data_IF_801319266172
#
_entry.id   IF_801319266172
#
_cell.length_a   1.000
_cell.length_b   1.000
_cell.length_c   1.000
_cell.angle_alpha   90.00
_cell.angle_beta   90.00
_cell.angle_gamma   90.00
#
_symmetry.space_group_name_H-M   'P 1'
#
loop_
_entity.id
_entity.type
_entity.pdbx_description
1 polymer ?
#
# COMPACT_ATOMS: atom_id res chain seq x y z
N UNK A 1 -45.25 -35.39 9.47
CA UNK A 1 -43.74 -34.97 9.80
C UNK A 1 -43.12 -33.69 9.52
N UNK A 2 -42.22 -33.17 10.66
CA UNK A 2 -41.67 -31.55 10.71
C UNK A 2 -41.27 -31.59 9.56
N UNK A 3 -41.39 -30.49 8.77
CA UNK A 3 -40.10 -29.72 7.98
C UNK A 3 -38.85 -29.61 8.09
N UNK A 4 -38.36 -30.35 7.17
CA UNK A 4 -37.14 -30.45 7.32
C UNK A 4 -36.46 -29.15 7.09
N UNK A 5 -35.89 -28.44 8.35
CA UNK A 5 -35.40 -27.16 8.79
C UNK A 5 -33.84 -27.43 7.58
N UNK A 6 -33.87 -26.24 6.46
CA UNK A 6 -32.59 -26.28 5.94
C UNK A 6 -31.26 -25.94 6.54
N UNK A 7 -30.32 -27.16 6.39
CA UNK A 7 -29.18 -26.86 7.01
C UNK A 7 -28.31 -25.52 6.61
N UNK A 8 -28.16 -24.96 8.36
CA UNK A 8 -27.54 -23.68 8.39
C UNK A 8 -26.38 -23.45 7.80
N UNK A 9 -25.88 -22.72 6.93
CA UNK A 9 -24.66 -22.78 6.46
C UNK A 9 -23.27 -22.39 7.03
N UNK A 10 -22.68 -23.48 6.79
CA UNK A 10 -21.41 -23.43 7.72
C UNK A 10 -20.86 -21.90 7.96
N UNK A 11 -21.09 -21.48 8.89
CA UNK A 11 -20.29 -20.13 9.12
C UNK A 11 -18.64 -20.02 8.56
N UNK A 12 -18.48 -19.00 7.58
CA UNK A 12 -16.82 -19.32 6.85
C UNK A 12 -15.89 -18.76 8.70
N UNK A 13 -15.21 -18.98 8.80
CA UNK A 13 -13.89 -18.37 9.55
C UNK A 13 -13.84 -17.00 9.27
N UNK A 14 -13.86 -16.29 10.18
CA UNK A 14 -13.79 -14.57 9.69
C UNK A 14 -12.16 -14.42 9.63
N UNK A 15 -11.25 -14.67 10.51
CA UNK A 15 -9.68 -14.51 10.15
C UNK A 15 -9.64 -15.83 10.53
N UNK A 16 -9.03 -16.93 9.32
CA UNK A 16 -8.34 -18.05 9.34
C UNK A 16 -6.63 -17.63 9.82
N UNK A 17 -5.89 -18.29 10.56
CA UNK A 17 -4.60 -17.83 10.65
C UNK A 17 -3.66 -17.71 9.51
N UNK A 18 -4.02 -17.48 8.19
CA UNK A 18 -3.24 -17.27 7.08
C UNK A 18 -3.51 -15.63 7.07
N UNK A 19 -4.73 -15.19 6.86
CA UNK A 19 -5.33 -14.19 7.14
C UNK A 19 -4.42 -13.48 8.22
N UNK A 20 -4.83 -13.94 9.10
CA UNK A 20 -4.17 -13.42 10.33
C UNK A 20 -2.71 -13.06 10.02
N UNK A 21 -1.78 -13.74 9.69
CA UNK A 21 -0.19 -13.57 9.26
C UNK A 21 -0.23 -12.36 8.33
N UNK A 22 -1.46 -12.70 7.19
CA UNK A 22 -0.70 -11.52 6.23
C UNK A 22 -1.24 -9.91 6.76
N UNK A 23 -2.50 -9.90 7.46
CA UNK A 23 -3.11 -8.62 8.09
C UNK A 23 -2.88 -7.90 9.40
N UNK A 24 -2.65 -9.04 10.08
CA UNK A 24 -2.06 -8.42 11.38
C UNK A 24 -0.57 -8.74 11.59
N UNK A 25 0.54 -9.15 10.71
CA UNK A 25 1.64 -9.22 10.86
C UNK A 25 2.87 -8.48 9.10
N UNK A 26 2.37 -9.62 8.55
CA UNK A 26 2.75 -9.31 7.13
C UNK A 26 2.94 -7.44 6.64
N UNK A 27 1.49 -7.50 6.53
CA UNK A 27 1.24 -5.90 5.98
C UNK A 27 1.82 -4.62 7.01
N UNK A 28 1.58 -4.72 8.33
CA UNK A 28 2.21 -3.75 9.29
C UNK A 28 3.79 -3.69 9.08
N UNK A 29 4.25 -5.27 8.86
CA UNK A 29 5.81 -5.13 9.22
C UNK A 29 6.20 -4.13 7.47
N UNK A 30 4.96 -4.34 6.47
CA UNK A 30 5.59 -3.64 5.24
C UNK A 30 5.57 -2.14 5.37
N UNK A 31 4.40 -1.36 6.14
CA UNK A 31 4.42 -0.10 6.85
C UNK A 31 5.42 0.46 7.61
N UNK A 32 5.78 -0.29 8.84
CA UNK A 32 6.78 0.09 9.58
C UNK A 32 8.07 0.49 9.23
N UNK A 33 8.58 -0.62 7.62
CA UNK A 33 9.53 -0.39 6.53
C UNK A 33 9.86 0.72 5.99
N UNK A 34 8.61 1.32 5.63
CA UNK A 34 8.00 2.63 4.83
C UNK A 34 8.72 3.83 6.15
N UNK A 35 7.98 3.38 7.41
CA UNK A 35 8.05 4.42 8.46
C UNK A 35 9.52 4.95 8.60
N UNK A 36 10.14 3.60 8.80
CA UNK A 36 11.46 3.78 9.41
C UNK A 36 12.34 3.91 8.18
N UNK A 37 12.46 3.61 7.26
CA UNK A 37 12.77 4.42 5.66
C UNK A 37 12.57 6.10 5.80
N UNK A 38 11.71 6.69 5.81
CA UNK A 38 11.16 8.05 6.26
C UNK A 38 11.76 8.85 7.08
N UNK A 39 12.07 8.01 8.26
CA UNK A 39 12.21 8.54 9.58
C UNK A 39 13.81 8.62 9.66
N UNK A 40 14.73 7.61 9.12
CA UNK A 40 15.71 7.70 9.81
C UNK A 40 17.20 7.59 8.33
N UNK A 41 16.01 7.94 6.93
CA UNK A 41 16.66 7.61 5.94
C UNK A 41 15.97 9.10 4.93
N UNK A 42 15.99 10.26 5.40
CA UNK A 42 15.21 11.40 4.50
C UNK A 42 15.21 12.24 3.35
N UNK A 43 16.43 12.13 3.09
CA UNK A 43 17.16 12.27 1.81
C UNK A 43 17.18 11.36 1.29
N UNK A 44 17.09 10.31 1.47
CA UNK A 44 17.17 8.88 0.49
C UNK A 44 15.92 8.63 -0.18
N UNK A 45 14.79 9.21 0.90
CA UNK A 45 13.44 8.25 0.66
C UNK A 45 12.88 9.76 -0.21
N UNK A 46 13.40 10.71 0.23
CA UNK A 46 12.67 12.15 -1.02
C UNK A 46 13.54 12.20 -1.87
N UNK A 47 14.84 11.33 -1.88
CA UNK A 47 15.47 11.32 -3.87
C UNK A 47 14.90 10.24 -4.45
N UNK A 48 13.97 9.27 -3.88
CA UNK A 48 13.65 8.05 -4.28
C UNK A 48 11.75 8.74 -4.90
N UNK A 49 10.96 9.47 -4.20
CA UNK A 49 9.80 9.62 -3.72
C UNK A 49 9.48 9.90 -5.84
N UNK A 50 10.60 10.17 -6.50
CA UNK A 50 10.51 10.10 -7.92
C UNK A 50 12.06 9.32 -8.84
N UNK A 51 10.99 8.27 -9.50
CA UNK A 51 11.90 8.41 -10.50
C UNK A 51 13.10 9.21 -11.38
N UNK A 52 14.24 8.45 -11.39
CA UNK A 52 14.89 9.03 -12.30
C UNK A 52 14.71 9.43 -13.63
N UNK A 53 13.96 8.63 -14.01
CA UNK A 53 13.22 8.56 -15.80
C UNK A 53 12.43 9.37 -15.64
N UNK A 54 11.95 10.04 -14.80
CA UNK A 54 10.51 11.08 -14.95
C UNK A 54 11.51 12.64 -14.86
N UNK A 55 12.10 12.93 -14.78
CA UNK A 55 13.24 14.22 -14.91
C UNK A 55 13.80 14.60 -15.93
N UNK A 56 13.72 15.85 -16.58
CA UNK A 56 14.79 15.88 -17.81
C UNK A 56 15.93 15.87 -17.15
N UNK A 57 17.32 15.54 -17.76
CA UNK A 57 18.44 15.13 -17.78
C UNK A 57 19.17 16.62 -17.12
N UNK A 58 19.18 17.72 -17.32
CA UNK A 58 19.16 19.40 -16.48
C UNK A 58 18.91 19.18 -15.27
N UNK A 59 17.35 18.79 -15.11
CA UNK A 59 17.13 18.75 -13.47
C UNK A 59 17.54 17.82 -12.65
N UNK A 60 18.07 16.78 -13.51
CA UNK A 60 18.49 15.26 -12.86
C UNK A 60 19.26 15.63 -12.03
N UNK A 61 20.48 16.54 -12.93
CA UNK A 61 22.16 16.69 -12.55
C UNK A 61 21.92 18.08 -11.39
N UNK A 62 20.76 18.57 -11.30
CA UNK A 62 20.89 19.78 -10.32
C UNK A 62 20.03 18.68 -9.03
N UNK A 63 19.34 17.98 -9.25
CA UNK A 63 18.91 17.56 -8.30
C UNK A 63 19.88 15.95 -7.67
N UNK A 64 20.82 15.80 -8.15
CA UNK A 64 21.82 14.65 -7.90
C UNK A 64 22.42 15.38 -7.00
N UNK A 65 23.13 17.19 -6.98
CA UNK A 65 23.82 17.83 -6.47
C UNK A 65 23.56 18.29 -5.10
N UNK A 66 22.28 18.32 -5.42
CA UNK A 66 21.57 19.00 -4.04
C UNK A 66 20.97 17.80 -3.11
N UNK A 67 21.38 16.47 -3.79
CA UNK A 67 20.51 15.01 -3.09
C UNK A 67 21.14 14.75 -1.46
N UNK A 68 22.01 15.87 -1.10
CA UNK A 68 22.16 15.87 0.60
C UNK A 68 21.61 17.23 1.32
N UNK A 69 21.11 18.26 0.85
CA UNK A 69 20.66 19.24 1.10
C UNK A 69 19.09 19.34 1.26
N UNK A 70 18.68 18.74 2.09
CA UNK A 70 16.88 18.79 2.51
C UNK A 70 16.60 20.34 3.42
N UNK A 71 15.66 20.62 2.72
CA UNK A 71 15.78 22.22 3.20
C UNK A 71 14.64 21.55 5.11
N UNK A 72 14.78 21.95 5.76
CA UNK A 72 14.47 21.84 7.02
C UNK A 72 13.10 21.79 7.28
N UNK A 73 12.32 22.27 6.43
CA UNK A 73 10.63 21.88 6.00
C UNK A 73 10.18 20.38 5.42
N UNK A 74 11.51 20.52 4.36
CA UNK A 74 10.98 18.99 4.31
C UNK A 74 11.12 17.68 4.87
N UNK A 75 12.82 18.10 5.76
CA UNK A 75 13.12 17.07 6.70
C UNK A 75 11.91 17.02 7.67
N UNK A 76 11.37 17.82 7.81
CA UNK A 76 10.33 18.15 8.75
C UNK A 76 8.78 17.25 8.46
N UNK A 77 8.64 17.70 7.51
CA UNK A 77 7.18 16.46 6.64
C UNK A 77 7.56 15.37 6.41
N UNK A 78 8.87 15.12 5.80
CA UNK A 78 8.98 13.06 5.75
C UNK A 78 8.89 12.54 7.68
N UNK A 79 9.47 13.51 8.51
CA UNK A 79 9.54 13.06 9.79
C UNK A 79 7.81 12.42 10.12
N UNK A 80 6.98 13.65 10.17
CA UNK A 80 5.80 13.70 10.42
C UNK A 80 5.27 12.36 9.05
N UNK A 81 5.48 12.46 8.03
CA UNK A 81 5.02 11.49 7.07
C UNK A 81 5.26 10.30 7.82
N UNK A 82 6.64 9.60 7.97
CA UNK A 82 6.76 8.58 8.79
C UNK A 82 6.69 8.02 10.11
N UNK A 83 5.96 9.36 10.59
CA UNK A 83 4.99 8.77 12.31
C UNK A 83 3.54 8.84 11.97
N UNK A 84 2.71 9.40 10.62
CA UNK A 84 1.86 8.67 10.43
C UNK A 84 2.06 6.87 9.84
N UNK A 85 2.65 6.69 8.92
CA UNK A 85 2.92 5.62 8.45
C UNK A 85 3.18 4.42 9.89
N UNK A 86 4.08 5.17 11.06
CA UNK A 86 3.74 4.03 12.00
C UNK A 86 3.05 3.93 12.99
N UNK A 87 1.80 5.26 12.73
CA UNK A 87 0.50 5.12 13.32
C UNK A 87 -0.54 4.38 12.60
N UNK A 88 -0.60 4.08 11.14
CA UNK A 88 -1.00 3.46 10.66
C UNK A 88 -0.77 1.57 11.02
N UNK A 89 0.67 1.11 10.74
CA UNK A 89 0.91 0.32 11.29
C UNK A 89 0.92 -0.18 12.99
N UNK A 90 0.48 0.28 13.89
CA UNK A 90 0.35 0.12 15.10
C UNK A 90 -1.09 -0.15 15.15
N UNK A 91 -1.96 1.07 14.15
CA UNK A 91 -3.32 0.58 14.16
C UNK A 91 -3.74 -0.55 13.74
N UNK A 92 -2.70 -1.05 12.38
CA UNK A 92 -3.69 -1.98 11.64
C UNK A 92 -3.16 -3.26 12.70
N UNK A 93 -2.03 -3.57 12.97
CA UNK A 93 -0.82 -4.93 14.06
C UNK A 93 -2.25 -4.87 14.97
N UNK A 94 -2.22 -3.93 16.15
CA UNK A 94 -2.97 -4.46 17.20
C UNK A 94 -4.61 -4.25 17.06
N UNK A 95 -5.07 -3.77 16.40
CA UNK A 95 -6.72 -3.94 16.03
C UNK A 95 -6.57 -5.25 15.19
N UNK A 96 -6.40 -5.79 14.51
CA UNK A 96 -6.43 -7.55 13.74
C UNK A 96 -6.11 -7.91 15.44
N UNK A 97 -5.09 -7.90 16.04
CA UNK A 97 -4.97 -8.59 17.09
C UNK A 97 -6.21 -8.33 18.01
N UNK A 98 -6.18 -7.24 18.66
CA UNK A 98 -6.93 -7.47 19.32
C UNK A 98 -8.90 -7.77 18.97
N UNK A 99 -9.13 -7.44 17.93
CA UNK A 99 -10.43 -8.28 17.20
C UNK A 99 -10.31 -9.86 17.30
N UNK A 100 -9.07 -10.59 16.96
CA UNK A 100 -8.73 -11.96 16.92
C UNK A 100 -8.72 -12.71 18.32
N UNK A 101 -8.11 -11.71 19.31
CA UNK A 101 -8.27 -11.79 20.44
C UNK A 101 -9.53 -12.11 21.64
N UNK A 102 -10.08 -11.02 21.20
CA UNK A 102 -10.97 -10.58 22.70
C UNK A 102 -12.87 -11.00 21.73
N UNK A 103 -13.05 -10.92 20.44
CA UNK A 103 -14.69 -10.97 20.07
C UNK A 103 -14.42 -12.67 19.36
N UNK A 104 -14.95 -13.67 20.02
CA UNK A 104 -15.33 -14.51 19.95
C UNK A 104 -16.82 -14.82 19.06
N UNK A 105 -17.26 -14.23 18.87
CA UNK A 105 -18.39 -14.42 18.22
C UNK A 105 -18.17 -13.83 16.61
N UNK A 106 -18.28 -14.95 15.89
CA UNK A 106 -17.57 -15.04 14.39
C UNK A 106 -18.25 -13.94 13.21
N UNK A 107 -20.02 -14.05 13.42
CA UNK A 107 -20.32 -12.62 12.95
C UNK A 107 -19.74 -11.09 13.35
N UNK A 108 -19.81 -11.04 14.64
CA UNK A 108 -19.69 -9.56 14.65
C UNK A 108 -17.91 -9.36 14.25
N UNK A 109 -17.00 -10.55 14.68
CA UNK A 109 -15.75 -10.79 13.71
C UNK A 109 -15.47 -10.27 12.30
N UNK A 110 -16.37 -10.89 11.71
CA UNK A 110 -16.20 -11.00 9.99
C UNK A 110 -17.11 -9.45 9.48
N UNK A 111 -17.75 -8.99 10.30
CA UNK A 111 -18.23 -7.97 10.35
C UNK A 111 -17.21 -6.42 10.50
N UNK A 112 -16.75 -6.40 12.09
CA UNK A 112 -15.42 -5.75 12.08
C UNK A 112 -14.58 -5.25 10.93
N UNK A 113 -13.73 -6.55 10.80
CA UNK A 113 -13.12 -7.13 9.55
C UNK A 113 -13.42 -6.40 8.48
N UNK A 114 -14.62 -6.50 8.06
CA UNK A 114 -15.25 -6.22 6.24
C UNK A 114 -14.53 -4.78 6.81
N UNK A 115 -15.41 -3.96 7.69
CA UNK A 115 -14.80 -2.74 8.00
C UNK A 115 -13.78 -2.40 7.60
N UNK A 116 -13.03 -3.05 8.28
CA UNK A 116 -11.47 -2.94 8.48
C UNK A 116 -10.64 -2.39 7.33
N UNK A 117 -10.80 -3.59 6.37
CA UNK A 117 -10.57 -4.26 5.29
C UNK A 117 -11.36 -2.98 4.22
N UNK A 118 -12.39 -2.43 4.43
CA UNK A 118 -12.87 -1.19 3.46
C UNK A 118 -12.15 -0.03 3.44
N UNK A 119 -11.87 0.35 4.67
CA UNK A 119 -10.98 1.67 5.06
C UNK A 119 -9.65 1.19 4.56
N UNK A 120 -9.16 0.21 4.85
CA UNK A 120 -7.73 0.13 4.22
C UNK A 120 -7.64 -0.08 2.45
N UNK A 121 -8.56 -0.71 1.93
CA UNK A 121 -8.83 -0.83 0.50
C UNK A 121 -8.92 0.81 0.24
N UNK A 122 -9.84 1.51 0.37
CA UNK A 122 -9.74 2.71 0.02
C UNK A 122 -8.60 3.33 0.14
N UNK A 123 -7.34 3.35 1.55
CA UNK A 123 -6.78 4.38 1.46
C UNK A 123 -5.41 3.57 0.81
N UNK A 124 -5.18 2.15 -0.15
CA UNK A 124 -4.79 1.78 -0.65
C UNK A 124 -5.09 2.58 -2.51
N UNK A 125 -5.98 2.99 -2.67
CA UNK A 125 -6.43 3.49 -3.83
C UNK A 125 -6.19 4.99 -3.86
N UNK A 126 -6.38 5.67 -2.50
CA UNK A 126 -5.53 6.63 -2.82
C UNK A 126 -4.66 6.84 -2.64
N UNK A 127 -3.69 6.06 -1.87
CA UNK A 127 -2.17 6.07 -2.25
C UNK A 127 -1.66 6.23 -3.54
N UNK A 128 -2.04 4.90 -4.55
CA UNK A 128 -1.66 4.73 -5.78
C UNK A 128 -2.07 6.19 -6.34
N UNK A 129 -3.46 6.39 -5.86
CA UNK A 129 -4.01 7.18 -7.22
C UNK A 129 -3.41 8.68 -7.08
N UNK A 130 -2.47 9.05 -6.05
CA UNK A 130 -2.28 10.00 -5.56
C UNK A 130 -0.63 9.71 -6.07
N UNK A 131 0.07 8.73 -5.80
CA UNK A 131 1.35 8.53 -6.61
C UNK A 131 1.12 8.38 -7.55
N UNK A 132 0.40 7.96 -8.63
CA UNK A 132 0.25 7.80 -10.14
C UNK A 132 -0.37 9.76 -10.05
N UNK A 133 -1.15 10.55 -9.97
CA UNK A 133 -1.42 12.19 -10.21
C UNK A 133 -0.05 13.10 -9.69
N UNK A 134 0.24 13.01 -8.97
CA UNK A 134 1.58 13.80 -8.50
C UNK A 134 2.59 13.37 -9.07
N UNK A 135 2.90 12.32 -9.62
CA UNK A 135 4.17 12.31 -10.52
C UNK A 135 4.36 13.03 -11.74
N UNK A 136 5.14 13.64 -11.98
CA UNK A 136 5.29 14.36 -13.36
C UNK A 136 5.33 13.83 -14.52
N UNK A 137 4.90 14.48 -15.69
CA UNK A 137 4.74 13.58 -17.09
C UNK A 137 5.77 13.27 -17.69
N UNK A 138 6.90 13.08 -17.38
CA UNK A 138 8.13 12.46 -18.00
C UNK A 138 9.38 13.97 -18.27
N UNK A 139 10.63 13.61 -18.98
CA UNK A 139 11.07 14.49 -19.40
C UNK A 139 10.09 15.33 -21.20
N UNK A 140 10.58 16.54 -21.32
CA UNK A 140 10.27 16.73 -22.56
C UNK A 140 10.94 16.04 -23.97
N UNK A 141 10.14 15.41 -24.98
CA UNK A 141 10.65 15.63 -26.14
C UNK A 141 11.00 16.10 -27.27
N UNK A 142 12.04 15.90 -28.09
CA UNK A 142 12.66 17.07 -28.87
C UNK A 142 12.21 16.29 -30.29
N UNK A 143 11.25 17.05 -30.54
CA UNK A 143 10.78 16.87 -32.36
C UNK A 143 11.08 17.38 -33.20
N UNK A 144 12.13 16.81 -34.28
CA UNK A 144 12.95 17.52 -35.23
C UNK A 144 14.10 17.77 -34.11
N UNK A 145 14.55 18.79 -35.48
CA UNK A 145 15.90 19.44 -35.47
C UNK A 145 15.88 20.95 -33.98
N UNK A 146 14.41 21.43 -33.98
CA UNK A 146 14.71 22.29 -32.99
C UNK A 146 13.25 22.15 -31.71
N UNK A 147 11.88 21.63 -32.01
CA UNK A 147 11.06 21.39 -31.72
C UNK A 147 11.38 20.95 -29.72
N UNK A 148 10.70 21.42 -28.86
CA UNK A 148 10.71 20.66 -27.50
C UNK A 148 9.50 20.59 -27.24
N UNK A 149 8.81 19.30 -27.37
CA UNK A 149 7.07 19.40 -26.59
C UNK A 149 7.42 18.83 -25.29
N UNK A 150 6.26 19.63 -24.52
CA UNK A 150 5.67 19.40 -22.77
C UNK A 150 5.70 18.02 -22.96
N UNK A 151 5.78 17.11 -22.12
CA UNK A 151 5.50 15.72 -21.95
C UNK A 151 4.08 15.93 -21.66
N UNK A 152 3.37 14.31 -22.08
CA UNK A 152 1.88 14.52 -22.04
C UNK A 152 1.50 13.70 -21.08
N UNK A 153 0.27 13.54 -20.56
CA UNK A 153 -0.28 12.31 -19.25
C UNK A 153 -0.28 10.78 -20.22
N UNK A 154 0.05 11.17 -21.87
CA UNK A 154 0.53 9.24 -22.31
C UNK A 154 2.00 9.27 -22.33
N UNK A 155 2.66 10.33 -21.99
CA UNK A 155 4.17 10.04 -22.25
C UNK A 155 3.90 9.00 -20.51
N UNK A 156 3.81 10.22 -19.52
CA UNK A 156 3.82 9.05 -18.45
C UNK A 156 3.16 7.75 -18.14
N UNK A 157 2.13 7.42 -18.98
CA UNK A 157 2.01 6.32 -18.55
C UNK A 157 2.60 5.12 -19.20
N UNK A 158 2.98 5.27 -20.47
CA UNK A 158 3.84 4.36 -21.58
C UNK A 158 5.29 4.45 -20.01
N UNK A 159 5.19 5.46 -19.97
CA UNK A 159 6.79 5.45 -18.62
C UNK A 159 6.11 4.52 -17.41
N UNK A 160 5.26 4.35 -17.01
CA UNK A 160 4.94 3.42 -16.03
C UNK A 160 4.80 2.02 -16.40
N UNK A 161 4.61 1.80 -17.31
CA UNK A 161 4.47 0.37 -18.36
C UNK A 161 5.69 0.02 -18.68
N UNK A 162 6.84 0.44 -18.08
CA UNK A 162 7.70 0.48 -18.20
C UNK A 162 8.80 -0.26 -16.71
N UNK A 163 8.93 -1.19 -16.60
CA UNK A 163 9.15 -1.57 -15.30
C UNK A 163 10.69 -1.12 -15.08
N UNK A 164 11.63 -1.19 -15.74
CA UNK A 164 13.03 -0.74 -15.56
C UNK A 164 12.65 1.03 -15.50
N UNK A 165 12.19 1.80 -15.58
CA UNK A 165 11.78 2.84 -15.17
C UNK A 165 11.52 2.92 -13.44
N UNK A 166 11.10 2.01 -12.75
CA UNK A 166 10.96 2.43 -11.74
C UNK A 166 11.58 2.11 -11.01
N UNK A 167 11.64 3.04 -9.45
CA UNK A 167 12.75 3.01 -8.49
C UNK A 167 12.07 2.19 -7.38
N UNK A 168 13.02 1.76 -6.42
CA UNK A 168 11.94 1.24 -5.32
C UNK A 168 11.30 2.15 -4.48
N UNK A 169 11.17 2.86 -3.74
CA UNK A 169 9.83 3.34 -3.59
C UNK A 169 8.55 3.65 -4.47
N UNK A 170 8.61 4.05 -6.03
CA UNK A 170 7.20 4.17 -7.00
C UNK A 170 6.72 2.41 -6.91
N UNK A 171 8.10 0.87 -6.89
CA UNK A 171 7.53 -0.35 -6.83
C UNK A 171 6.80 -0.53 -5.58
N UNK A 172 7.43 -0.09 -4.39
CA UNK A 172 6.37 -0.07 -2.88
C UNK A 172 5.04 0.63 -3.37
N UNK A 173 4.94 1.98 -3.30
CA UNK A 173 3.83 2.42 -3.80
C UNK A 173 2.89 1.89 -4.87
N UNK A 174 2.89 1.54 -5.63
CA UNK A 174 2.30 0.94 -6.94
C UNK A 174 1.68 -0.92 -6.50
N UNK A 175 3.07 -1.19 -6.57
CA UNK A 175 2.73 -2.92 -6.69
C UNK A 175 2.69 -3.46 -5.60
N UNK A 176 3.37 -3.09 -4.55
CA UNK A 176 2.71 -3.64 -3.25
C UNK A 176 1.60 -3.54 -2.45
N UNK A 177 1.73 -2.20 -2.77
CA UNK A 177 0.10 -1.67 -2.29
C UNK A 177 -1.41 -1.95 -3.05
N UNK A 178 -0.81 -2.49 -4.45
CA UNK A 178 -2.26 -3.12 -5.24
C UNK A 178 -1.89 -4.81 -4.90
N UNK A 179 -0.84 -5.27 -4.35
CA UNK A 179 -0.71 -6.45 -4.26
C UNK A 179 -1.48 -6.79 -2.63
N UNK A 180 -1.69 -5.73 -1.90
CA UNK A 180 -2.52 -5.57 -0.53
C UNK A 180 -3.77 -5.39 -0.80
N UNK A 181 -4.08 -4.80 -1.96
CA UNK A 181 -5.79 -4.66 -2.39
C UNK A 181 -6.40 -5.82 -3.00
N UNK A 182 -5.34 -6.75 -3.74
CA UNK A 182 -5.60 -8.05 -4.24
C UNK A 182 -5.87 -8.98 -3.18
N UNK A 183 -5.34 -8.86 -2.08
CA UNK A 183 -5.60 -9.50 -0.83
C UNK A 183 -6.64 -9.16 0.16
N UNK A 184 -7.37 -8.19 -0.18
CA UNK A 184 -8.50 -7.33 0.61
C UNK A 184 -9.68 -7.80 -0.45
N UNK A 185 -9.54 -8.16 -1.67
CA UNK A 185 -10.73 -8.75 -2.48
C UNK A 185 -10.87 -10.09 -2.28
N UNK A 186 -9.38 -10.59 -1.52
CA UNK A 186 -9.51 -12.20 -1.72
C UNK A 186 -10.36 -12.78 -0.90
N UNK A 187 -10.11 -12.05 0.46
CA UNK A 187 -10.59 -11.74 1.56
C UNK A 187 -11.73 -11.27 1.85
N UNK A 188 -12.25 -10.49 0.94
CA UNK A 188 -13.78 -10.04 0.48
C UNK A 188 -14.73 -11.57 0.05
N UNK A 189 -14.08 -11.68 -1.16
CA UNK A 189 -14.66 -12.87 -1.89
C UNK A 189 -14.82 -13.68 -1.41
N UNK A 190 -14.47 -14.08 -0.04
CA UNK A 190 -14.26 -15.61 0.31
C UNK A 190 -13.04 -16.37 0.14
N UNK A 191 -12.34 -16.16 -0.55
CA UNK A 191 -11.08 -17.37 -0.93
C UNK A 191 -10.62 -17.52 0.26
N UNK A 192 -10.05 -18.80 0.63
CA UNK A 192 -9.24 -19.32 1.90
C UNK A 192 -10.36 -18.97 2.97
N UNK A 193 -11.65 -18.60 3.02
CA UNK A 193 -12.56 -18.73 4.02
C UNK A 193 -12.57 -20.13 4.48
N UNK A 194 -12.22 -20.83 5.29
CA UNK A 194 -12.34 -22.28 5.53
C UNK A 194 -13.68 -22.35 6.29
N UNK A 195 -14.48 -23.22 6.37
CA UNK A 195 -15.69 -23.55 7.15
C UNK A 195 -14.74 -23.18 8.74
N UNK A 196 -16.07 -22.51 9.46
CA UNK A 196 -16.03 -23.00 11.25
C UNK A 196 -16.04 -24.03 11.45
N UNK A 197 -14.83 -24.88 11.79
CA UNK A 197 -14.30 -26.09 12.08
C UNK A 197 -13.27 -26.61 12.66
N UNK A 198 -13.66 -26.64 14.62
CA UNK A 198 -13.08 -26.96 15.36
C UNK A 198 -11.56 -26.81 15.35
N UNK A 199 -11.24 -26.04 16.66
CA UNK A 199 -10.37 -25.92 17.01
C UNK A 199 -9.56 -27.33 16.95
N UNK A 200 -8.12 -27.45 16.57
CA UNK A 200 -7.54 -28.60 16.89
C UNK A 200 -6.71 -28.27 18.04
N UNK A 201 -7.45 -28.80 19.04
CA UNK A 201 -6.70 -29.19 20.61
C UNK A 201 -5.45 -30.27 19.73
N UNK A 202 -4.67 -29.65 19.71
CA UNK A 202 -2.90 -29.96 20.09
C UNK A 202 -2.60 -29.33 21.40
#
# INVERSE_FOLDING_TARGET
MPPKTPPKPIAAEALPYHWYLFFGILEPLSVLAGAVYAILLPERYNHELIPPAFFPASTLQNSLRQAGVLTDATRMALGQLGSCYLLIMLNSALMFYALRRYVRDQQTLETLIRWLIVVLGVADWTHIGLTIALLPNGPPKRSGLVGMHKAGTLDKFVLLAQPGSWNSLLFGNILITFGLFCARVAWWTGIARGPVGHAKTA
#
